data_IF_015611163138
#
_entry.id   IF_015611163138
#
_cell.length_a   1.000
_cell.length_b   1.000
_cell.length_c   1.000
_cell.angle_alpha   90.00
_cell.angle_beta   90.00
_cell.angle_gamma   90.00
#
_symmetry.space_group_name_H-M   'P 1'
#
loop_
_entity.id
_entity.type
_entity.pdbx_description
1 polymer ?
#
# COMPACT_ATOMS: atom_id res chain seq x y z
N UNK A 1 7.80 -9.40 22.77
CA UNK A 1 6.16 -9.38 22.14
C UNK A 1 5.68 -7.94 21.95
N UNK A 2 5.63 -7.09 22.93
CA UNK A 2 4.92 -5.79 23.08
C UNK A 2 6.13 -4.67 22.11
N UNK A 3 7.22 -5.04 21.70
CA UNK A 3 8.03 -3.99 20.82
C UNK A 3 8.14 -4.42 19.33
N UNK A 4 7.55 -6.31 19.38
CA UNK A 4 7.44 -6.69 17.80
C UNK A 4 6.18 -5.91 17.03
N UNK A 5 4.91 -5.70 17.99
CA UNK A 5 3.59 -5.51 17.77
C UNK A 5 3.75 -3.77 17.25
N UNK A 6 4.31 -3.04 18.65
CA UNK A 6 4.32 -1.92 17.66
C UNK A 6 4.82 -1.04 16.64
N UNK A 7 5.65 -2.28 16.39
CA UNK A 7 6.74 -1.98 15.43
C UNK A 7 6.01 -2.47 13.88
N UNK A 8 4.87 -3.59 13.85
CA UNK A 8 4.22 -3.68 13.20
C UNK A 8 2.65 -2.62 12.90
N UNK A 9 2.55 -2.27 14.23
CA UNK A 9 1.15 -1.01 13.40
C UNK A 9 1.95 0.08 13.24
N UNK A 10 3.03 0.67 13.40
CA UNK A 10 3.86 1.68 13.18
C UNK A 10 4.51 1.66 11.51
N UNK A 11 4.28 0.31 11.09
CA UNK A 11 4.69 0.22 9.25
C UNK A 11 2.67 0.02 9.11
N UNK A 12 2.16 -0.44 9.32
CA UNK A 12 0.73 -0.39 9.11
C UNK A 12 0.48 0.91 8.95
N UNK A 13 0.28 1.82 9.86
CA UNK A 13 -0.08 3.64 9.34
C UNK A 13 0.93 4.01 8.49
N UNK A 14 2.08 3.63 8.33
CA UNK A 14 3.02 4.54 7.20
C UNK A 14 2.66 4.00 5.90
N UNK A 15 2.30 2.27 5.38
CA UNK A 15 1.42 1.53 4.70
C UNK A 15 0.28 2.36 4.19
N UNK A 16 -0.73 2.97 5.15
CA UNK A 16 -1.83 3.51 5.05
C UNK A 16 -2.26 4.75 5.13
N UNK A 17 -0.77 5.29 4.93
CA UNK A 17 -0.88 6.86 4.81
C UNK A 17 0.02 7.17 3.10
N UNK A 18 0.73 5.72 2.99
CA UNK A 18 1.42 5.78 1.52
C UNK A 18 -0.14 5.33 0.76
N UNK A 19 -0.93 4.69 1.36
CA UNK A 19 -1.80 3.79 0.33
C UNK A 19 -2.92 4.71 -0.07
N UNK A 20 -2.79 5.84 0.35
CA UNK A 20 -4.05 7.57 -0.04
C UNK A 20 -3.32 7.82 -1.11
N UNK A 21 -2.28 8.33 -1.22
CA UNK A 21 -1.71 8.75 -2.61
C UNK A 21 -1.62 8.09 -3.79
N UNK A 22 -0.95 6.63 -3.25
CA UNK A 22 -1.04 5.50 -4.78
C UNK A 22 -2.87 5.43 -5.27
N UNK A 23 -3.79 5.43 -4.14
CA UNK A 23 -4.99 4.96 -4.52
C UNK A 23 -5.45 6.39 -5.42
N UNK A 24 -5.31 7.56 -5.12
CA UNK A 24 -5.42 8.54 -6.57
C UNK A 24 -4.77 8.00 -7.44
N UNK A 25 -3.36 7.99 -7.71
CA UNK A 25 -2.84 7.60 -8.93
C UNK A 25 -3.31 6.02 -9.62
N UNK A 26 -4.11 5.10 -8.89
CA UNK A 26 -4.55 3.87 -9.28
C UNK A 26 -5.78 4.45 -9.81
N UNK A 27 -6.70 4.55 -9.20
CA UNK A 27 -7.96 5.13 -9.71
C UNK A 27 -8.20 6.34 -11.10
N UNK A 28 -7.16 7.13 -10.77
CA UNK A 28 -6.92 7.90 -11.86
C UNK A 28 -6.34 7.27 -13.03
N UNK A 29 -5.19 6.12 -13.21
CA UNK A 29 -5.01 5.13 -14.30
C UNK A 29 -5.93 4.65 -14.43
N UNK A 30 -6.72 4.05 -14.06
CA UNK A 30 -8.18 3.55 -14.24
C UNK A 30 -9.40 4.14 -15.03
N UNK A 31 -8.94 5.81 -14.78
CA UNK A 31 -10.00 6.63 -15.23
C UNK A 31 -11.16 6.38 -14.78
N UNK A 32 -11.55 5.87 -13.29
CA UNK A 32 -12.80 5.87 -12.86
C UNK A 32 -13.35 6.68 -12.03
N UNK A 33 -12.86 8.12 -12.13
CA UNK A 33 -12.86 9.05 -11.61
C UNK A 33 -14.02 9.99 -12.41
N UNK A 34 -15.13 9.91 -12.23
CA UNK A 34 -15.74 11.09 -12.86
C UNK A 34 -15.50 12.76 -12.71
N UNK A 35 -14.75 13.12 -14.11
CA UNK A 35 -14.51 14.63 -14.15
C UNK A 35 -15.07 15.65 -14.53
N UNK A 36 -17.17 15.38 -13.95
CA UNK A 36 -18.19 15.91 -14.50
C UNK A 36 -18.12 17.26 -13.46
N UNK A 37 -18.29 18.41 -13.51
CA UNK A 37 -18.91 19.07 -12.23
C UNK A 37 -20.47 18.56 -11.87
N UNK A 38 -20.86 18.16 -12.62
CA UNK A 38 -22.40 17.83 -12.17
C UNK A 38 -22.95 16.48 -11.79
N UNK A 39 -22.33 15.91 -10.55
CA UNK A 39 -22.14 14.35 -10.38
C UNK A 39 -23.52 14.52 -9.24
N UNK A 40 -24.51 13.30 -9.90
CA UNK A 40 -25.69 13.41 -8.81
C UNK A 40 -24.97 12.81 -7.60
N UNK A 41 -26.37 12.56 -6.45
CA UNK A 41 -25.96 12.66 -5.43
C UNK A 41 -25.49 11.08 -5.15
N UNK A 42 -25.82 9.88 -6.30
CA UNK A 42 -25.12 8.87 -6.37
C UNK A 42 -23.72 8.40 -6.61
N UNK A 43 -23.55 9.56 -7.64
CA UNK A 43 -22.11 9.74 -8.18
C UNK A 43 -21.04 9.98 -7.21
N UNK A 44 -21.42 11.06 -6.26
CA UNK A 44 -20.85 11.59 -5.44
C UNK A 44 -20.16 10.31 -4.70
N UNK A 45 -20.99 9.55 -3.63
CA UNK A 45 -21.25 8.39 -3.21
C UNK A 45 -20.39 7.52 -3.48
N UNK A 46 -20.36 6.77 -4.79
CA UNK A 46 -19.51 5.91 -5.46
C UNK A 46 -18.17 6.25 -5.69
N UNK A 47 -18.35 8.07 -6.25
CA UNK A 47 -16.63 7.99 -6.25
C UNK A 47 -15.65 7.83 -4.91
N UNK A 48 -16.78 7.99 -3.97
CA UNK A 48 -16.13 7.95 -2.19
C UNK A 48 -15.66 6.71 -2.07
N UNK A 49 -16.79 5.81 -2.52
CA UNK A 49 -16.61 4.37 -2.11
C UNK A 49 -15.53 3.66 -2.96
N UNK A 50 -15.32 4.40 -4.48
CA UNK A 50 -14.56 3.73 -5.37
C UNK A 50 -12.96 3.92 -4.55
N UNK A 51 -12.77 5.13 -3.98
CA UNK A 51 -11.98 6.29 -3.41
C UNK A 51 -11.32 4.94 -2.08
N UNK A 52 -12.28 4.51 -1.29
CA UNK A 52 -12.27 3.38 -0.32
C UNK A 52 -12.11 1.79 -0.80
N UNK A 53 -12.29 1.57 -1.79
CA UNK A 53 -11.81 0.38 -2.43
C UNK A 53 -10.26 0.26 -2.93
N UNK A 54 -10.15 1.59 -3.78
CA UNK A 54 -8.59 1.86 -4.20
C UNK A 54 -7.38 2.15 -2.83
N UNK A 55 -8.19 2.65 -2.22
CA UNK A 55 -6.92 2.47 -0.82
C UNK A 55 -6.77 0.66 -0.72
N UNK A 56 -7.73 0.78 -0.08
CA UNK A 56 -7.69 -0.39 0.38
C UNK A 56 -7.21 -2.16 -0.68
N UNK A 57 -7.19 -1.56 -1.79
CA UNK A 57 -6.18 -2.24 -2.74
C UNK A 57 -5.21 -2.16 -2.73
N UNK A 58 -4.32 -0.41 -2.77
CA UNK A 58 -3.42 -0.17 -2.92
C UNK A 58 -2.26 -0.63 -1.48
N UNK A 59 -3.16 -0.58 -0.32
CA UNK A 59 -3.04 -0.81 0.88
C UNK A 59 -1.95 -2.13 0.73
N UNK A 60 -3.18 -3.24 0.12
CA UNK A 60 -2.86 -4.71 0.38
C UNK A 60 -1.08 -4.60 -0.75
N UNK A 61 -1.59 -3.68 -2.39
CA UNK A 61 -0.39 -4.04 -2.98
C UNK A 61 0.77 -3.57 -1.92
N UNK A 62 0.95 -2.27 -1.30
CA UNK A 62 2.25 -2.30 -0.65
C UNK A 62 2.86 -3.41 0.11
N UNK A 63 1.72 -3.63 0.88
CA UNK A 63 1.98 -5.21 1.89
C UNK A 63 2.55 -6.31 1.19
N UNK A 64 2.23 -6.50 -0.24
CA UNK A 64 2.51 -7.59 -0.87
C UNK A 64 4.22 -7.20 -1.51
N UNK A 65 4.49 -6.32 -1.88
CA UNK A 65 5.69 -5.77 -1.97
C UNK A 65 6.66 -5.88 -1.19
N UNK A 66 5.98 -5.56 0.12
CA UNK A 66 7.05 -5.25 1.12
C UNK A 66 7.86 -7.21 1.77
N UNK A 67 6.49 -8.05 1.54
CA UNK A 67 6.63 -10.11 1.40
C UNK A 67 7.75 -9.74 0.31
N UNK A 68 7.54 -9.37 -0.97
CA UNK A 68 7.79 -10.04 -2.09
C UNK A 68 9.43 -9.00 -1.89
N UNK A 69 9.93 -7.78 -1.41
CA UNK A 69 11.26 -7.41 -1.25
C UNK A 69 11.44 -8.32 -0.25
N UNK A 70 11.52 -8.86 0.96
CA UNK A 70 12.07 -9.56 2.14
C UNK A 70 12.49 -10.85 1.47
N UNK A 71 11.30 -11.52 0.79
CA UNK A 71 12.15 -12.98 0.22
C UNK A 71 12.85 -12.97 -0.67
N UNK A 72 13.02 -11.85 -2.05
CA UNK A 72 14.15 -11.40 -2.57
C UNK A 72 15.23 -10.74 -2.05
N UNK A 73 15.05 -10.19 -1.04
CA UNK A 73 16.39 -10.21 0.16
C UNK A 73 17.12 -10.96 0.82
N UNK A 74 16.21 -12.13 0.80
CA UNK A 74 16.25 -13.29 1.45
C UNK A 74 16.88 -14.59 0.26
N UNK A 75 16.73 -14.51 -0.91
CA UNK A 75 16.92 -15.31 -2.10
C UNK A 75 18.23 -14.54 -2.54
N UNK A 76 18.42 -13.40 -3.09
CA UNK A 76 19.68 -12.79 -3.26
C UNK A 76 20.62 -12.46 -2.31
N UNK A 77 20.63 -12.89 -1.47
CA UNK A 77 22.00 -13.28 -0.57
C UNK A 77 22.26 -12.30 0.38
N UNK A 78 21.52 -12.02 1.42
CA UNK A 78 22.23 -11.71 2.87
C UNK A 78 22.59 -13.22 3.17
N UNK A 79 23.77 -13.58 2.74
CA UNK A 79 24.37 -14.72 2.56
C UNK A 79 25.77 -14.47 3.56
N UNK A 80 26.32 -13.30 2.95
CA UNK A 80 27.77 -12.31 2.72
C UNK A 80 28.36 -11.38 3.97
N UNK A 81 27.14 -11.76 4.42
CA UNK A 81 27.64 -10.58 6.12
C UNK A 81 27.75 -11.74 7.53
N UNK A 82 27.60 -12.63 7.68
CA UNK A 82 27.66 -13.89 8.49
C UNK A 82 28.89 -14.58 8.71
N UNK A 83 30.02 -14.34 7.33
CA UNK A 83 31.20 -15.37 7.46
C UNK A 83 32.26 -14.56 7.40
N UNK A 84 31.64 -13.60 8.03
CA UNK A 84 33.68 -12.72 8.24
C UNK A 84 33.92 -12.73 9.76
N UNK A 85 34.42 -13.91 10.18
CA UNK A 85 35.50 -13.75 11.23
C UNK A 85 36.45 -14.19 11.20
N UNK A 86 37.55 -13.51 10.88
CA UNK A 86 39.01 -14.13 11.39
C UNK A 86 39.00 -14.33 12.87
#
# INVERSE_FOLDING_TARGET
>A
MKKTILKELMWFIIASVLAVPLSFIFLGMLKLTSANPSLNEVEKVFTIQLFMIGWLVMFICVYIVRIVVKALLKLVGVHDATSGNP
#
